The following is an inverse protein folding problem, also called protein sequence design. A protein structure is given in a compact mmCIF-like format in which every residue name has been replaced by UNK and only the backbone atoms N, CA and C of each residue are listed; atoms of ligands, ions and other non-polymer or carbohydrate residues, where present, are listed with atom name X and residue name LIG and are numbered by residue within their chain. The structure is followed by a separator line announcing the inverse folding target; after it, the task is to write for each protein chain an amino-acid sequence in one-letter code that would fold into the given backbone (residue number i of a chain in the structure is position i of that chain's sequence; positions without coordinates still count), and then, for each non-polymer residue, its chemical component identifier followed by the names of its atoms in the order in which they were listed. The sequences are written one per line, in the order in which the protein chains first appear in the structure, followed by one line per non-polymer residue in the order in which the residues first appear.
data_IF_522878387606
#
_entry.id   IF_522878387606
#
_cell.length_a   1.000
_cell.length_b   1.000
_cell.length_c   1.000
_cell.angle_alpha   90.00
_cell.angle_beta   90.00
_cell.angle_gamma   90.00
#
_symmetry.space_group_name_H-M   'P 1'
#
loop_
_entity.id
_entity.type
_entity.pdbx_description
1 polymer ?
#
# COMPACT_ATOMS: atom_id res chain seq x y z
N UNK A 1 9.28 6.33 -13.22
CA UNK A 1 8.13 6.20 -12.41
C UNK A 1 7.40 5.08 -12.83
N UNK A 2 6.80 5.44 -14.62
CA UNK A 2 6.12 5.23 -15.12
C UNK A 2 6.21 3.46 -15.44
N UNK A 3 7.48 3.20 -15.71
CA UNK A 3 8.41 1.73 -15.83
C UNK A 3 8.13 0.77 -14.86
N UNK A 4 8.18 1.23 -13.68
CA UNK A 4 7.86 0.30 -12.59
C UNK A 4 6.51 0.46 -11.75
N UNK A 5 5.31 0.93 -12.11
CA UNK A 5 4.48 1.15 -12.05
C UNK A 5 3.53 0.10 -12.68
N UNK A 6 3.79 0.62 -13.85
CA UNK A 6 3.18 -0.69 -15.48
C UNK A 6 3.85 -1.78 -14.91
N UNK A 7 4.88 -2.04 -14.66
CA UNK A 7 5.65 -3.60 -14.58
C UNK A 7 4.71 -4.11 -13.30
N UNK A 8 4.45 -3.27 -11.57
CA UNK A 8 3.83 -4.30 -10.58
C UNK A 8 2.44 -4.77 -11.24
N UNK A 9 1.69 -3.35 -12.10
CA UNK A 9 -0.06 -3.48 -12.71
C UNK A 9 -0.08 -4.71 -13.43
N UNK A 10 0.60 -5.05 -13.85
CA UNK A 10 1.05 -5.90 -15.04
C UNK A 10 1.38 -7.25 -14.88
N UNK A 11 2.03 -7.32 -13.47
CA UNK A 11 2.26 -8.28 -12.65
C UNK A 11 1.14 -8.99 -11.89
N UNK A 12 -0.09 -7.89 -11.43
CA UNK A 12 -0.89 -8.19 -10.49
C UNK A 12 -1.50 -8.75 -11.36
N UNK A 13 -2.14 -8.16 -12.94
CA UNK A 13 -2.93 -8.49 -13.57
C UNK A 13 -2.94 -9.73 -14.03
N UNK A 14 -2.05 -10.33 -14.47
CA UNK A 14 -1.01 -12.04 -14.74
C UNK A 14 -1.56 -12.73 -13.59
N UNK A 15 -0.97 -12.15 -12.43
CA UNK A 15 -1.34 -13.06 -10.88
C UNK A 15 -3.08 -13.17 -10.72
N UNK A 16 -4.24 -12.85 -11.70
CA UNK A 16 -5.63 -12.50 -11.72
C UNK A 16 -5.99 -14.26 -11.96
N UNK A 17 -5.69 -14.72 -13.06
CA UNK A 17 -5.89 -16.30 -13.42
C UNK A 17 -5.59 -17.18 -12.42
N UNK A 18 -4.09 -16.76 -12.16
CA UNK A 18 -3.59 -17.98 -10.96
C UNK A 18 -4.65 -18.11 -9.70
N UNK A 19 -5.15 -16.57 -9.25
CA UNK A 19 -5.76 -16.58 -8.05
C UNK A 19 -7.41 -17.45 -8.41
N UNK A 20 -7.68 -17.22 -9.21
CA UNK A 20 -8.68 -17.93 -9.44
C UNK A 20 -8.86 -19.78 -9.98
N UNK A 21 -7.37 -20.09 -10.92
CA UNK A 21 -7.46 -21.40 -10.86
C UNK A 21 -7.17 -22.51 -9.73
N UNK A 22 -6.61 -21.68 -8.53
CA UNK A 22 -5.63 -22.71 -7.40
C UNK A 22 -6.80 -22.57 -6.24
N UNK A 23 -6.62 -23.90 -5.61
CA UNK A 23 -7.47 -23.75 -4.58
C UNK A 23 -7.68 -22.39 -3.50
N UNK A 24 -8.68 -21.94 -3.04
CA UNK A 24 -8.92 -21.69 -1.93
C UNK A 24 -7.63 -21.46 -1.44
N UNK A 25 -7.32 -19.91 -0.57
CA UNK A 25 -5.85 -19.53 -0.11
C UNK A 25 -4.73 -19.80 -0.64
N UNK A 26 -4.27 -20.89 -1.25
CA UNK A 26 -2.85 -20.96 -1.67
C UNK A 26 -2.81 -19.86 -3.13
N UNK A 27 -3.79 -19.36 -4.14
CA UNK A 27 -3.84 -18.56 -4.69
C UNK A 27 -3.33 -17.15 -4.30
N UNK A 28 -3.90 -16.81 -3.31
CA UNK A 28 -3.52 -15.25 -2.36
C UNK A 28 -1.72 -15.92 -2.13
N UNK A 29 -1.91 -16.70 -1.27
CA UNK A 29 -0.30 -17.36 -1.05
C UNK A 29 0.95 -17.01 -2.20
N UNK A 30 0.18 -17.76 -3.49
CA UNK A 30 1.37 -17.21 -4.93
C UNK A 30 0.96 -15.53 -5.23
N UNK A 31 -0.13 -14.71 -4.95
CA UNK A 31 0.07 -13.30 -5.09
C UNK A 31 0.90 -12.65 -4.31
N UNK A 32 1.20 -13.16 -2.94
CA UNK A 32 2.12 -12.41 -1.86
C UNK A 32 3.80 -12.96 -2.70
N UNK A 33 3.75 -14.43 -2.84
CA UNK A 33 5.28 -14.92 -3.22
C UNK A 33 5.97 -13.82 -4.68
N UNK A 34 5.27 -13.72 -5.42
CA UNK A 34 4.78 -12.84 -6.62
C UNK A 34 5.21 -11.59 -6.03
N UNK A 35 4.59 -10.66 -5.18
CA UNK A 35 4.56 -9.69 -4.48
C UNK A 35 6.32 -9.66 -3.89
N UNK A 36 6.85 -10.78 -3.22
CA UNK A 36 7.72 -10.79 -2.85
C UNK A 36 9.32 -10.98 -4.08
N UNK A 37 8.64 -11.56 -5.41
CA UNK A 37 9.74 -11.68 -6.63
C UNK A 37 9.65 -10.29 -7.44
N UNK A 38 8.61 -9.80 -7.47
CA UNK A 38 8.78 -8.36 -8.30
C UNK A 38 9.50 -7.38 -7.31
N UNK A 39 9.54 -7.15 -5.78
CA UNK A 39 10.35 -6.52 -4.89
C UNK A 39 11.97 -7.19 -5.26
N UNK A 40 12.26 -8.03 -4.98
CA UNK A 40 13.56 -8.92 -5.48
C UNK A 40 14.35 -8.11 -6.72
N UNK A 41 13.66 -8.38 -7.92
CA UNK A 41 13.90 -8.11 -8.93
C UNK A 41 13.99 -6.54 -8.22
N UNK A 42 13.20 -5.26 -7.76
CA UNK A 42 13.24 -3.64 -7.84
C UNK A 42 14.42 -3.85 -7.26
N UNK A 43 14.16 -3.89 -5.96
CA UNK A 43 15.32 -3.37 -4.63
C UNK A 43 15.75 -5.00 -3.74
N UNK A 44 16.49 -5.40 -3.59
CA UNK A 44 16.70 -6.74 -2.78
C UNK A 44 16.79 -6.44 -1.67
N UNK A 45 17.55 -5.51 -1.27
CA UNK A 45 17.23 -4.94 -0.10
C UNK A 45 15.81 -4.68 0.65
N UNK A 46 15.14 -4.17 0.14
CA UNK A 46 13.99 -3.83 0.47
C UNK A 46 13.48 -5.53 0.73
N UNK A 47 13.39 -6.20 -0.52
CA UNK A 47 12.79 -7.47 -0.33
C UNK A 47 13.29 -8.10 1.26
N UNK A 48 14.82 -8.46 1.27
CA UNK A 48 14.84 -9.05 1.85
C UNK A 48 14.44 -8.55 3.61
N UNK A 49 14.65 -7.26 3.74
CA UNK A 49 13.89 -7.00 4.92
C UNK A 49 13.00 -7.25 5.65
N UNK A 50 11.82 -6.68 4.24
CA UNK A 50 10.29 -6.94 3.98
C UNK A 50 10.08 -8.31 4.40
N UNK A 51 10.58 -9.42 4.43
CA UNK A 51 10.67 -10.97 3.87
C UNK A 51 10.93 -10.91 5.56
N UNK A 52 12.10 -11.28 6.18
CA UNK A 52 12.55 -11.08 7.54
C UNK A 52 11.73 -10.10 8.37
N UNK A 53 11.53 -9.48 8.41
CA UNK A 53 10.75 -8.66 9.39
C UNK A 53 9.05 -9.35 9.51
N UNK A 54 8.46 -9.55 8.05
CA UNK A 54 7.47 -10.56 8.37
C UNK A 54 7.68 -11.49 8.87
N UNK A 55 8.05 -12.10 8.83
CA UNK A 55 8.60 -14.23 9.57
C UNK A 55 9.09 -13.23 11.06
N UNK A 56 9.77 -12.62 11.31
CA UNK A 56 10.16 -12.16 12.86
C UNK A 56 9.19 -11.43 13.68
N UNK A 57 8.05 -10.93 12.78
CA UNK A 57 7.40 -9.95 13.77
C UNK A 57 6.40 -11.29 14.40
N UNK A 58 5.67 -11.96 14.30
CA UNK A 58 4.62 -12.97 14.61
C UNK A 58 5.32 -14.11 15.56
N UNK A 59 6.41 -14.48 14.99
CA UNK A 59 7.73 -15.68 16.06
C UNK A 59 8.13 -14.75 17.39
N UNK A 60 8.35 -13.58 17.20
CA UNK A 60 8.88 -12.42 18.24
C UNK A 60 7.12 -12.51 19.11
N UNK A 61 6.04 -12.08 18.49
CA UNK A 61 4.94 -11.85 19.19
C UNK A 61 4.24 -13.26 20.42
N UNK A 62 4.89 -14.40 19.50
CA UNK A 62 4.73 -15.11 20.01
C UNK A 62 5.51 -15.71 21.28
N UNK A 63 7.05 -15.35 21.30
CA UNK A 63 7.91 -15.27 22.43
C UNK A 63 7.60 -14.24 23.31
N UNK A 64 7.29 -13.39 23.25
CA UNK A 64 7.22 -11.98 24.20
C UNK A 64 5.41 -12.90 24.56
N UNK A 65 4.68 -13.33 24.28
CA UNK A 65 3.21 -13.76 25.24
C UNK A 65 3.33 -14.72 26.11
N UNK A 66 4.62 -16.30 25.80
CA UNK A 66 4.88 -16.30 26.73
C UNK A 66 5.78 -16.12 27.55
N UNK A 67 6.75 -14.89 27.14
CA UNK A 67 7.63 -14.52 28.18
C UNK A 67 6.75 -13.08 29.20
N UNK A 68 5.86 -13.11 28.70
CA UNK A 68 4.65 -11.98 29.51
C UNK A 68 5.09 -10.55 29.10
N UNK A 69 5.56 -10.24 28.29
CA UNK A 69 6.60 -9.04 27.69
C UNK A 69 6.11 -8.18 26.51
N UNK A 70 4.43 -8.54 26.10
CA UNK A 70 4.11 -7.84 25.44
C UNK A 70 4.37 -6.13 24.59
N UNK A 71 4.49 -5.89 26.02
CA UNK A 71 4.62 -4.09 25.79
C UNK A 71 6.31 -3.90 25.20
N UNK A 72 7.29 -4.36 26.03
CA UNK A 72 8.42 -4.55 25.62
C UNK A 72 9.29 -4.94 24.17
N UNK A 73 8.12 -6.07 23.48
CA UNK A 73 8.44 -6.59 22.73
C UNK A 73 7.89 -5.35 21.02
N UNK A 74 6.43 -4.81 22.07
CA UNK A 74 5.81 -4.16 20.76
C UNK A 74 6.65 -2.55 20.32
N UNK A 75 7.23 -1.69 21.83
CA UNK A 75 7.76 -0.95 22.04
C UNK A 75 9.15 -0.91 20.63
N UNK A 76 9.73 -2.28 20.95
CA UNK A 76 11.26 -2.64 20.46
C UNK A 76 10.69 -2.87 19.22
N UNK A 77 10.05 -3.66 18.52
CA UNK A 77 9.82 -3.76 17.13
C UNK A 77 9.44 -2.52 16.58
N UNK A 78 8.52 -1.97 17.52
CA UNK A 78 8.40 -0.80 16.46
C UNK A 78 9.05 0.76 16.48
N UNK A 79 9.83 0.34 17.35
CA UNK A 79 11.70 1.52 17.01
C UNK A 79 12.12 0.60 16.25
N UNK A 80 12.69 -0.37 15.71
CA UNK A 80 13.10 -1.61 14.79
C UNK A 80 12.50 -0.95 13.27
N UNK A 81 11.66 -1.29 13.25
CA UNK A 81 10.79 -0.42 12.07
C UNK A 81 11.00 0.78 11.42
N UNK A 82 10.63 1.97 12.64
CA UNK A 82 10.67 3.21 12.66
C UNK A 82 12.27 3.70 12.12
N UNK A 83 12.92 2.52 12.84
CA UNK A 83 14.35 2.80 12.93
C UNK A 83 14.94 2.72 11.16
N UNK A 84 14.56 1.29 11.00
CA UNK A 84 14.64 1.20 9.47
C UNK A 84 14.20 2.20 8.31
N UNK A 85 13.39 2.36 8.80
CA UNK A 85 12.24 3.13 7.42
C UNK A 85 12.92 4.71 7.67
N UNK A 86 13.77 4.55 8.86
CA UNK A 86 14.79 6.36 8.44
C UNK A 86 15.88 6.07 7.96
N UNK A 87 16.67 4.94 8.35
CA UNK A 87 18.32 4.95 7.88
C UNK A 87 17.66 4.30 6.25
N UNK A 88 16.61 3.54 5.81
CA UNK A 88 16.14 3.59 4.54
C UNK A 88 16.23 5.12 3.56
N UNK A 89 15.73 6.39 4.19
CA UNK A 89 15.44 7.25 3.78
C UNK A 89 16.71 8.13 3.81
N UNK A 90 17.52 7.71 4.52
CA UNK A 90 18.46 8.52 4.65
C UNK A 90 19.86 7.74 3.77
N UNK A 91 19.60 6.80 3.24
CA UNK A 91 20.84 6.20 2.75
C UNK A 91 20.98 6.19 0.91
N UNK A 92 21.89 7.07 0.50
CA UNK A 92 21.86 7.57 -0.94
C UNK A 92 21.70 6.44 -1.82
N UNK A 93 20.76 6.55 -2.56
CA UNK A 93 20.77 5.19 -3.57
C UNK A 93 19.98 4.06 -3.65
N UNK A 94 19.06 3.95 -2.34
CA UNK A 94 18.94 2.86 -2.00
C UNK A 94 16.90 3.45 -2.25
N UNK A 95 16.64 2.51 -3.09
CA UNK A 95 15.11 2.64 -3.28
C UNK A 95 14.53 1.79 -2.84
N UNK A 96 13.52 2.35 -1.82
CA UNK A 96 12.61 2.04 -0.59
C UNK A 96 11.37 1.48 -1.48
N UNK A 97 11.00 0.96 -2.17
CA UNK A 97 9.20 0.92 -2.34
C UNK A 97 8.68 -0.03 -1.53
N UNK A 98 7.39 0.60 -1.22
CA UNK A 98 6.08 0.60 -0.38
C UNK A 98 6.85 0.14 1.08
N UNK A 99 7.65 0.39 1.20
CA UNK A 99 8.09 0.63 2.53
C UNK A 99 7.21 1.72 3.82
N UNK A 100 6.63 2.64 3.27
CA UNK A 100 5.92 2.99 4.11
C UNK A 100 4.73 2.34 4.80
N UNK A 101 4.03 1.97 3.23
CA UNK A 101 2.77 1.19 3.69
C UNK A 101 3.03 -0.36 4.74
N UNK A 102 4.07 -0.81 4.41
CA UNK A 102 4.45 -2.34 5.23
C UNK A 102 4.59 -1.88 5.86
N UNK A 103 5.71 -0.61 6.58
CA UNK A 103 5.83 -0.12 8.37
C UNK A 103 4.51 -0.27 8.83
N UNK A 104 4.08 0.71 7.99
CA UNK A 104 2.94 0.98 8.93
C UNK A 104 1.45 0.47 9.13
N UNK A 105 1.26 -1.05 8.05
CA UNK A 105 0.62 -2.14 8.37
C UNK A 105 1.78 -3.09 9.19
N UNK A 106 2.60 -3.40 9.32
CA UNK A 106 3.35 -4.15 10.42
C UNK A 106 2.68 -3.15 11.64
N UNK A 107 3.19 -2.02 11.99
CA UNK A 107 3.06 -1.55 13.52
C UNK A 107 1.40 -1.39 13.78
N UNK A 108 0.29 -1.51 12.27
CA UNK A 108 -1.28 -1.78 13.40
C UNK A 108 -1.14 -3.09 13.27
N UNK A 109 -0.67 -4.37 13.07
CA UNK A 109 -0.60 -5.45 13.54
C UNK A 109 -0.12 -5.61 14.98
N UNK A 110 0.85 -5.16 15.35
CA UNK A 110 1.51 -5.02 16.58
C UNK A 110 0.92 -4.37 17.61
N UNK A 111 0.52 -3.38 16.81
CA UNK A 111 -0.45 -2.57 17.86
C UNK A 111 -2.00 -3.29 18.15
N UNK A 112 -2.95 -3.88 17.12
CA UNK A 112 -4.01 -4.56 17.81
C UNK A 112 -3.74 -5.89 18.32
N UNK A 113 -2.30 -6.92 18.12
CA UNK A 113 -1.71 -7.33 19.13
C UNK A 113 -1.61 -7.41 20.31
N UNK A 114 -0.83 -6.27 20.47
CA UNK A 114 -0.69 -5.21 21.96
C UNK A 114 -1.70 -4.64 22.78
N UNK A 115 -2.86 -4.80 22.19
CA UNK A 115 -4.00 -4.14 22.73
C UNK A 115 -5.34 -5.61 23.10
N UNK A 116 -4.69 -6.60 22.67
CA UNK A 116 -5.29 -7.75 22.79
C UNK A 116 -6.59 -8.08 21.84
N UNK A 117 -6.66 -7.28 20.78
CA UNK A 117 -7.55 -7.48 19.80
C UNK A 117 -7.33 -8.50 18.61
N UNK A 118 -5.85 -8.83 18.55
CA UNK A 118 -4.87 -9.58 17.73
C UNK A 118 -4.75 -10.99 18.37
N UNK A 119 -4.89 -11.84 18.12
CA UNK A 119 -4.01 -13.39 18.24
C UNK A 119 -2.28 -13.41 17.91
N UNK A 120 -1.63 -13.56 18.20
CA UNK A 120 -0.36 -13.72 17.26
C UNK A 120 -0.32 -14.45 15.82
N UNK A 121 -0.46 -13.72 14.61
CA UNK A 121 -0.77 -14.04 13.22
C UNK A 121 0.00 -15.54 12.50
N UNK A 122 -0.11 -16.38 12.14
CA UNK A 122 0.35 -17.81 11.43
C UNK A 122 1.84 -16.77 10.12
N UNK A 123 2.70 -17.08 10.00
CA UNK A 123 3.78 -16.78 9.87
C UNK A 123 3.16 -16.41 8.37
N UNK A 124 2.75 -17.75 7.69
CA UNK A 124 1.77 -17.74 6.43
C UNK A 124 0.89 -16.86 6.18
N UNK A 125 -0.25 -16.54 7.20
CA UNK A 125 -0.96 -15.18 7.23
C UNK A 125 -0.35 -13.86 7.25
N UNK A 126 0.56 -13.73 8.24
CA UNK A 126 1.06 -11.98 8.17
C UNK A 126 2.05 -12.49 6.33
N UNK A 127 2.49 -12.90 5.92
CA UNK A 127 3.29 -13.22 4.59
C UNK A 127 2.20 -12.94 3.47
N UNK A 128 1.37 -13.35 4.13
CA UNK A 128 -0.13 -12.90 2.95
C UNK A 128 -0.44 -11.58 2.55
N UNK A 129 -0.57 -11.06 3.93
CA UNK A 129 -0.82 -9.85 4.39
C UNK A 129 -0.03 -8.46 4.45
N UNK A 130 1.21 -8.83 4.39
CA UNK A 130 2.28 -7.85 4.34
C UNK A 130 2.78 -8.06 2.60
N UNK A 131 2.75 -8.77 2.21
CA UNK A 131 3.29 -9.11 0.47
C UNK A 131 2.18 -9.25 -0.81
N UNK A 132 1.20 -9.16 -0.18
CA UNK A 132 0.21 -9.14 -1.35
C UNK A 132 0.47 -8.11 -1.63
N UNK A 133 0.55 -7.97 -3.60
CA UNK A 133 1.26 -7.67 -4.31
C UNK A 133 -0.05 -6.20 -4.73
N UNK A 134 -0.90 -6.35 -4.69
CA UNK A 134 -2.08 -5.23 -5.08
C UNK A 134 -1.83 -3.91 -3.88
N UNK A 135 -1.57 -4.50 -2.47
CA UNK A 135 -1.43 -3.89 -2.05
C UNK A 135 -0.11 -3.19 -1.29
N UNK A 136 0.94 -3.62 -1.72
CA UNK A 136 2.01 -3.62 -1.63
C UNK A 136 2.93 -2.66 -1.34
N UNK A 137 2.48 -1.94 -2.29
CA UNK A 137 3.28 -0.71 -3.05
C UNK A 137 2.68 0.52 -2.40
N UNK A 138 1.06 0.94 -2.63
CA UNK A 138 0.23 2.18 -2.26
C UNK A 138 -1.14 1.26 -1.94
N UNK A 139 -1.50 0.95 -1.10
CA UNK A 139 -2.10 0.12 -0.30
C UNK A 139 -2.82 0.92 1.33
N UNK A 140 -4.31 0.71 1.31
CA UNK A 140 -4.91 1.07 2.18
C UNK A 140 -4.44 0.19 3.40
N UNK A 141 -4.20 0.40 4.67
CA UNK A 141 -3.68 0.02 6.30
C UNK A 141 -5.05 -0.52 6.37
N UNK A 142 -5.29 -1.88 6.14
CA UNK A 142 -6.38 -2.53 6.77
C UNK A 142 -5.92 -3.38 7.92
N UNK A 143 -7.54 -4.26 8.83
CA UNK A 143 -6.90 -5.18 9.20
C UNK A 143 -6.75 -6.45 8.89
N UNK A 144 -5.67 -7.48 9.25
CA UNK A 144 -5.32 -8.50 8.82
C UNK A 144 -6.58 -9.23 9.32
N UNK A 145 -6.95 -9.30 10.12
CA UNK A 145 -8.60 -10.11 10.58
C UNK A 145 -9.23 -9.90 9.03
N UNK A 146 -9.91 -9.08 8.76
CA UNK A 146 -10.72 -8.69 7.59
C UNK A 146 -10.16 -9.30 6.66
N UNK A 147 -8.89 -8.80 6.36
CA UNK A 147 -8.15 -10.12 4.80
C UNK A 147 -8.36 -11.10 5.20
N UNK A 148 -7.65 -11.63 6.21
CA UNK A 148 -7.59 -13.43 6.36
C UNK A 148 -8.97 -13.83 6.04
N UNK A 149 -10.42 -13.10 6.78
CA UNK A 149 -11.54 -14.07 6.93
C UNK A 149 -11.74 -14.21 5.15
N UNK A 150 -11.76 -12.77 4.40
CA UNK A 150 -11.42 -12.49 2.83
C UNK A 150 -11.26 -13.65 1.90
N UNK A 151 -9.78 -14.14 2.31
CA UNK A 151 -9.11 -15.14 1.81
C UNK A 151 -9.31 -16.74 1.71
N UNK A 152 -10.24 -17.17 3.31
CA UNK A 152 -10.66 -18.23 3.31
C UNK A 152 -12.45 -17.91 2.56
N UNK A 153 -12.58 -16.85 2.70
CA UNK A 153 -14.41 -17.18 2.24
C UNK A 153 -14.35 -16.47 1.04
N UNK A 154 -13.02 -16.47 0.13
CA UNK A 154 -13.37 -15.92 -1.02
C UNK A 154 -13.92 -16.69 -2.32
N UNK A 155 -15.10 -15.67 -3.22
CA UNK A 155 -15.88 -16.71 -3.71
C UNK A 155 -15.91 -15.97 -5.19
N UNK A 156 -15.92 -16.57 -6.19
CA UNK A 156 -16.14 -15.47 -7.82
C UNK A 156 -17.67 -14.33 -7.79
N UNK A 157 -17.28 -13.19 -7.77
CA UNK A 157 -18.44 -12.56 -8.11
C UNK A 157 -18.21 -11.41 -8.86
N UNK A 158 -19.18 -11.40 -10.27
CA UNK A 158 -18.81 -10.84 -11.80
C UNK A 158 -19.13 -9.86 -11.45
N UNK A 159 -20.18 -9.00 -10.49
CA UNK A 159 -20.11 -7.68 -10.38
C UNK A 159 -18.65 -7.08 -9.59
N UNK A 160 -18.16 -8.12 -8.73
CA UNK A 160 -17.08 -7.19 -7.55
C UNK A 160 -15.81 -7.48 -9.07
N UNK A 161 -15.67 -8.13 -9.91
CA UNK A 161 -14.68 -8.19 -11.06
C UNK A 161 -15.08 -7.41 -11.94
N UNK A 162 -15.65 -7.08 -12.06
CA UNK A 162 -15.94 -5.76 -13.17
C UNK A 162 -16.05 -4.46 -12.59
N UNK A 163 -16.75 -4.13 -11.44
CA UNK A 163 -16.46 -2.95 -10.67
C UNK A 163 -15.20 -3.17 -9.98
N UNK A 164 -13.94 -3.92 -9.91
CA UNK A 164 -12.74 -3.76 -9.75
C UNK A 164 -11.51 -3.48 -10.82
N UNK A 165 -12.59 -3.49 -12.40
CA UNK A 165 -11.65 -3.76 -13.53
C UNK A 165 -11.74 -1.99 -13.97
N UNK A 166 -13.21 -1.44 -13.73
CA UNK A 166 -13.69 -0.25 -14.14
C UNK A 166 -12.74 1.10 -13.16
N UNK A 167 -12.40 0.65 -11.57
CA UNK A 167 -12.16 0.88 -10.97
C UNK A 167 -10.40 0.81 -11.01
N UNK A 168 -9.75 -0.02 -11.16
CA UNK A 168 -8.10 -0.34 -12.25
C UNK A 168 -8.17 0.89 -13.45
N UNK A 169 -9.00 1.35 -13.78
CA UNK A 169 -9.35 1.82 -15.86
C UNK A 169 -9.05 3.82 -14.61
N UNK A 170 -9.82 4.06 -14.13
CA UNK A 170 -10.01 5.21 -13.78
C UNK A 170 -8.91 5.20 -12.52
N UNK A 171 -8.65 5.05 -12.02
CA UNK A 171 -7.19 4.57 -11.44
C UNK A 171 -6.01 5.12 -11.79
N UNK A 172 -6.23 4.59 -12.98
CA UNK A 172 -4.83 4.96 -13.98
C UNK A 172 -5.07 6.17 -14.86
N UNK A 173 -6.23 6.48 -15.49
CA UNK A 173 -6.82 7.82 -15.60
C UNK A 173 -6.35 9.34 -14.38
N UNK A 174 -7.00 8.45 -13.34
CA UNK A 174 -6.09 9.46 -12.23
C UNK A 174 -5.40 9.73 -12.49
N UNK A 175 -3.99 8.69 -12.61
CA UNK A 175 -3.08 8.91 -12.11
C UNK A 175 -1.91 9.60 -12.97
N UNK A 176 -2.31 8.66 -14.38
CA UNK A 176 -1.30 9.10 -15.39
C UNK A 176 -1.65 10.71 -16.08
N UNK A 177 -2.92 10.35 -16.91
CA UNK A 177 -3.55 11.35 -17.10
C UNK A 177 -4.09 12.72 -16.42
N UNK A 178 -4.75 12.81 -15.10
CA UNK A 178 -5.03 14.08 -14.17
C UNK A 178 -3.64 14.44 -13.74
N UNK A 179 -3.09 13.38 -12.89
CA UNK A 179 -1.64 13.71 -11.98
C UNK A 179 -0.73 14.20 -12.51
N UNK A 180 -0.68 13.38 -13.53
CA UNK A 180 0.91 13.44 -14.27
C UNK A 180 0.83 14.14 -15.67
N UNK A 181 -0.11 13.82 -16.14
CA UNK A 181 -0.12 14.52 -18.06
C UNK A 181 -0.34 16.11 -17.33
N UNK A 182 -1.50 16.22 -17.15
CA UNK A 182 -2.72 17.40 -17.35
C UNK A 182 -2.31 18.51 -16.29
N UNK A 183 -1.58 18.10 -14.88
CA UNK A 183 -1.39 18.88 -13.89
C UNK A 183 0.04 19.18 -13.99
N UNK A 184 0.75 18.86 -14.93
CA UNK A 184 2.48 18.70 -15.18
C UNK A 184 2.49 19.91 -16.07
N UNK A 185 1.21 19.83 -17.01
CA UNK A 185 1.21 21.12 -18.29
C UNK A 185 0.95 22.44 -17.69
N UNK A 186 -0.35 22.02 -16.52
CA UNK A 186 -0.89 23.24 -16.11
C UNK A 186 -0.19 23.67 -15.01
N UNK A 187 0.88 23.15 -14.43
CA UNK A 187 2.58 23.91 -13.57
C UNK A 187 2.97 24.83 -14.70
N UNK A 188 3.40 24.46 -15.29
CA UNK A 188 4.39 24.79 -16.74
C UNK A 188 3.67 26.16 -16.93
N UNK A 189 2.60 26.30 -17.58
CA UNK A 189 1.53 27.19 -17.59
C UNK A 189 1.19 28.51 -16.74
N UNK A 190 1.24 27.94 -15.70
CA UNK A 190 1.21 28.48 -14.38
C UNK A 190 2.29 29.19 -13.64
N UNK A 191 3.56 28.68 -13.59
CA UNK A 191 5.12 29.27 -13.94
C UNK A 191 4.91 30.55 -14.91
N UNK A 192 4.78 29.97 -15.99
CA UNK A 192 4.68 31.31 -17.02
C UNK A 192 3.90 32.24 -17.21
N UNK A 193 2.32 32.28 -16.19
CA UNK A 193 1.56 33.28 -16.15
C UNK A 193 2.24 34.03 -15.30
N UNK A 194 2.57 33.82 -14.29
CA UNK A 194 3.01 34.65 -13.27
C UNK A 194 4.85 34.94 -13.10
N UNK A 195 5.19 34.74 -14.09
CA UNK A 195 6.79 35.18 -14.69
C UNK A 195 6.65 36.68 -14.27
N UNK A 196 7.19 37.13 -12.99
CA UNK A 196 7.36 38.70 -13.16
C UNK A 196 6.55 38.83 -11.90
N UNK A 197 5.48 38.21 -10.87
CA UNK A 197 4.62 38.28 -10.02
C UNK A 197 5.52 37.81 -8.91
N UNK A 198 4.53 38.38 -7.50
CA UNK A 198 5.70 38.22 -6.18
C UNK A 198 6.44 36.91 -5.78
N UNK A 199 7.45 36.62 -5.72
CA UNK A 199 7.78 35.01 -5.50
C UNK A 199 6.83 34.30 -4.74
N UNK A 200 6.87 34.93 -3.59
CA UNK A 200 6.13 34.66 -2.04
C UNK A 200 4.72 33.68 -3.02
N UNK A 201 3.70 34.28 -3.95
CA UNK A 201 2.87 34.38 -4.80
C UNK A 201 2.86 33.25 -5.99
N UNK A 202 4.08 33.13 -6.26
CA UNK A 202 4.77 32.20 -7.31
C UNK A 202 4.50 30.98 -6.84
N UNK A 203 5.67 30.59 -5.45
CA UNK A 203 5.77 29.47 -4.95
C UNK A 203 4.50 28.65 -4.34
N UNK A 204 3.81 29.74 -3.73
CA UNK A 204 2.64 29.23 -3.19
C UNK A 204 1.77 28.65 -4.31
N UNK A 205 1.62 29.39 -5.30
CA UNK A 205 0.43 28.59 -6.80
C UNK A 205 1.28 27.64 -7.00
N UNK A 206 2.31 27.62 -7.17
CA UNK A 206 3.18 26.23 -7.73
C UNK A 206 2.78 24.89 -6.96
N UNK A 207 2.99 25.90 -5.67
CA UNK A 207 3.19 24.10 -4.39
C UNK A 207 1.59 23.60 -4.23
N UNK A 208 0.37 24.66 -4.64
CA UNK A 208 -0.69 24.30 -4.56
C UNK A 208 -1.43 22.83 -6.15
N UNK A 209 -0.27 23.62 -7.13
CA UNK A 209 -0.77 22.84 -8.48
C UNK A 209 -0.05 21.52 -7.79
N UNK A 210 1.49 21.21 -6.98
CA UNK A 210 1.76 20.68 -6.92
C UNK A 210 1.82 19.11 -5.89
N UNK A 211 0.71 20.15 -4.77
CA UNK A 211 -0.52 19.15 -3.73
C UNK A 211 -1.29 18.05 -4.82
N UNK A 212 -1.86 19.28 -5.48
CA UNK A 212 -3.61 18.83 -6.53
C UNK A 212 -2.93 17.52 -7.39
N UNK A 213 -1.68 17.66 -7.91
CA UNK A 213 -0.91 16.83 -8.76
C UNK A 213 -1.05 15.38 -8.07
N UNK A 214 0.24 15.56 -6.50
CA UNK A 214 0.42 14.40 -5.61
C UNK A 214 -1.40 13.74 -4.83
N UNK A 215 -2.34 14.40 -4.96
CA UNK A 215 -3.45 13.85 -4.44
C UNK A 215 -4.48 13.00 -5.82
N UNK A 216 -4.55 13.36 -7.00
CA UNK A 216 -4.62 12.50 -8.10
C UNK A 216 -3.67 11.41 -8.20
N UNK A 217 -2.06 11.48 -8.05
CA UNK A 217 -1.76 10.74 -8.70
C UNK A 217 -1.71 9.37 -7.30
N UNK A 218 -1.54 10.07 -6.18
CA UNK A 218 -1.73 8.96 -5.12
C UNK A 218 -2.99 8.40 -4.82
N UNK A 219 -4.02 9.08 -5.16
CA UNK A 219 -5.70 8.31 -4.77
C UNK A 219 -6.13 7.51 -6.34
N UNK A 220 -5.66 8.07 -7.63
CA UNK A 220 -5.41 6.63 -8.76
C UNK A 220 -4.37 5.53 -7.87
N UNK A 221 -3.49 5.83 -7.69
CA UNK A 221 -2.60 4.47 -7.84
C UNK A 221 -3.51 3.82 -6.58
N UNK A 222 -3.91 4.25 -5.32
CA UNK A 222 -4.69 3.59 -4.23
C UNK A 222 -6.37 2.84 -4.75
N UNK A 223 -6.56 3.51 -6.14
CA UNK A 223 -7.56 2.94 -6.71
C UNK A 223 -7.16 2.23 -7.46
N UNK A 224 -6.11 1.43 -8.13
CA UNK A 224 -5.35 0.77 -8.63
C UNK A 224 -5.48 -0.55 -8.26
N UNK A 225 -5.07 -0.13 -6.73
CA UNK A 225 -4.15 -1.24 -5.77
C UNK A 225 -5.82 -2.14 -5.20
N UNK A 226 -6.63 -1.62 -5.21
CA UNK A 226 -8.71 -1.65 -4.84
C UNK A 226 -9.14 -2.73 -5.66
N UNK A 227 -8.83 -1.59 -6.96
CA UNK A 227 -9.33 -2.66 -8.82
C UNK A 227 -8.63 -4.00 -8.46
N UNK A 228 -7.15 -3.77 -8.38
CA UNK A 228 -7.05 -5.35 -8.26
C UNK A 228 -7.16 -6.50 -7.17
N UNK A 229 -7.17 -5.70 -6.30
CA UNK A 229 -7.54 -6.78 -5.35
C UNK A 229 -8.92 -7.00 -5.08
N UNK A 230 -10.05 -5.99 -5.19
CA UNK A 230 -11.14 -6.45 -5.74
C UNK A 230 -11.64 -7.97 -6.94
N UNK A 231 -10.76 -7.68 -8.26
CA UNK A 231 -10.82 -8.34 -9.10
C UNK A 231 -10.36 -9.73 -8.92
N UNK A 232 -9.33 -9.75 -7.62
CA UNK A 232 -8.75 -10.90 -6.96
C UNK A 232 -9.78 -11.55 -6.14
N UNK A 233 -11.03 -11.29 -5.51
CA UNK A 233 -11.91 -11.56 -4.82
C UNK A 233 -11.72 -10.83 -3.69
N UNK A 234 -10.92 -9.58 -3.21
CA UNK A 234 -10.71 -8.70 -2.00
C UNK A 234 -10.85 -8.08 -1.95
N UNK A 235 -12.06 -7.39 -0.78
CA UNK A 235 -12.66 -6.07 -0.93
C UNK A 235 -11.71 -5.14 0.32
N UNK A 236 -10.72 -4.29 -0.19
CA UNK A 236 -9.77 -3.63 0.55
C UNK A 236 -10.84 -2.26 1.10
N UNK A 237 -10.56 -1.62 2.45
CA UNK A 237 -10.93 -0.28 2.54
C UNK A 237 -10.56 0.99 1.82
N UNK A 238 -11.26 1.54 1.88
CA UNK A 238 -11.06 2.75 1.45
C UNK A 238 -9.91 3.63 1.76
N UNK A 239 -8.83 4.33 0.74
CA UNK A 239 -8.15 5.09 1.68
C UNK A 239 -8.32 6.49 1.39
N UNK A 240 -9.44 6.67 0.20
CA UNK A 240 -9.73 8.25 0.46
C UNK A 240 -11.88 8.02 -0.25
N UNK A 241 -11.95 8.84 0.28
CA UNK A 241 -14.28 8.85 0.40
C UNK A 241 -14.10 10.30 0.48
N UNK A 242 -13.46 11.33 -1.03
CA UNK A 242 -14.23 12.39 -0.92
C UNK A 242 -13.87 13.48 0.29
N UNK A 243 -12.66 13.87 0.14
CA UNK A 243 -12.14 14.43 1.29
C UNK A 243 -12.73 15.75 1.18
N UNK A 244 -12.53 16.08 0.46
CA UNK A 244 -13.39 17.27 0.24
C UNK A 244 -14.88 17.84 0.02
N UNK A 245 -15.69 16.95 0.41
CA UNK A 245 -17.00 16.99 1.27
C UNK A 245 -16.89 16.80 2.60
N UNK A 246 -15.82 16.57 3.61
CA UNK A 246 -15.59 16.63 4.85
C UNK A 246 -15.95 17.52 5.47
N UNK A 247 -17.27 17.62 6.92
CA UNK A 247 -17.43 18.60 7.59
C UNK A 247 -16.95 19.24 8.22
N UNK A 248 -15.70 18.06 8.77
CA UNK A 248 -15.02 18.48 10.35
C UNK A 248 -13.81 17.40 9.89
N UNK A 249 -13.13 17.72 10.81
CA UNK A 249 -11.75 16.85 11.27
C UNK A 249 -11.78 15.51 11.40
N UNK A 250 -13.10 15.10 11.52
CA UNK A 250 -13.37 13.74 12.34
C UNK A 250 -13.87 13.35 10.94
N UNK A 251 -14.79 13.92 10.33
CA UNK A 251 -15.49 13.36 9.15
C UNK A 251 -14.54 13.11 8.01
N UNK A 252 -13.05 13.81 7.99
CA UNK A 252 -11.84 13.78 7.15
C UNK A 252 -11.29 12.50 7.45
N UNK A 253 -10.83 12.22 8.59
CA UNK A 253 -10.16 10.82 9.06
C UNK A 253 -10.99 9.53 9.40
#
# INVERSE_FOLDING_TARGET
MIALSTLIILAALAAIPLVWWTPRGRGIDAVAWLGLAVLLLISPPSAGWMAAATVLAPLGMRLADRLRRREAFAALWTLVLLSAFVAAQLTPGMIWIGGAFFTLRQIHVIGDWWMGKLTPPSVAANLRYQLFLPALFVGPVHRIQNFERQCTRRRWDREQFFSGAERVLLGLFSAEVIGTAVLTQSRVGLRDLLKGANPFLQDWALAACDWIALFFTFAGMSAIALGLAAMMGIRLEENFNQPWRARNLLDFW
#
